data_IF_130638452330
#
_entry.id   IF_130638452330
#
_cell.length_a   1.000
_cell.length_b   1.000
_cell.length_c   1.000
_cell.angle_alpha   90.00
_cell.angle_beta   90.00
_cell.angle_gamma   90.00
#
_symmetry.space_group_name_H-M   'P 1'
#
loop_
_entity.id
_entity.type
_entity.pdbx_description
1 polymer ?
#
# COMPACT_ATOMS: atom_id res chain seq x y z
N UNK A 1 18.20 23.73 -13.49
CA UNK A 1 17.71 22.42 -12.59
C UNK A 1 15.92 22.28 -12.56
N UNK A 2 15.49 21.41 -12.81
CA UNK A 2 14.02 21.20 -12.60
C UNK A 2 13.80 21.35 -11.29
N UNK A 3 12.88 21.87 -10.64
CA UNK A 3 12.69 21.80 -9.54
C UNK A 3 11.13 21.82 -9.23
N UNK A 4 10.33 20.95 -8.19
CA UNK A 4 8.63 20.71 -8.03
C UNK A 4 8.14 19.49 -8.80
N UNK A 5 9.68 18.62 -9.45
CA UNK A 5 8.65 17.81 -10.86
C UNK A 5 8.12 16.35 -10.02
N UNK A 6 6.94 16.66 -9.55
CA UNK A 6 6.44 15.01 -9.11
C UNK A 6 6.36 13.72 -9.62
N UNK A 7 6.69 12.72 -8.81
CA UNK A 7 6.36 11.44 -10.01
C UNK A 7 7.56 10.90 -11.12
N UNK A 8 7.61 9.84 -11.57
CA UNK A 8 8.51 9.06 -12.33
C UNK A 8 7.69 9.16 -13.72
N UNK A 9 9.44 9.88 -14.62
CA UNK A 9 8.27 10.05 -15.85
C UNK A 9 8.42 8.11 -16.95
N UNK A 10 8.79 7.18 -16.38
CA UNK A 10 8.79 6.14 -16.79
C UNK A 10 9.36 6.09 -18.34
N UNK A 11 10.33 6.58 -18.88
CA UNK A 11 10.61 6.69 -20.20
C UNK A 11 9.61 7.12 -21.28
N UNK A 12 8.04 7.83 -20.96
CA UNK A 12 7.28 7.88 -21.55
C UNK A 12 6.53 9.49 -21.49
N UNK A 13 5.76 9.65 -23.14
CA UNK A 13 4.96 10.58 -22.66
C UNK A 13 3.87 10.45 -22.02
N UNK A 14 3.15 11.83 -21.47
CA UNK A 14 2.01 11.78 -20.93
C UNK A 14 1.24 10.71 -21.07
N UNK A 15 0.17 11.00 -22.31
CA UNK A 15 -0.59 10.40 -22.63
C UNK A 15 -0.33 8.65 -22.22
N UNK A 16 0.88 8.11 -23.06
CA UNK A 16 1.69 6.65 -22.97
C UNK A 16 1.71 6.40 -21.12
N UNK A 17 1.93 7.02 -20.46
CA UNK A 17 1.88 7.49 -18.80
C UNK A 17 0.61 6.81 -18.63
N UNK A 18 -0.27 7.60 -18.57
CA UNK A 18 -1.61 7.51 -18.11
C UNK A 18 -2.10 6.46 -18.71
N UNK A 19 -2.00 5.82 -20.12
CA UNK A 19 -2.71 4.58 -20.13
C UNK A 19 -2.43 3.54 -19.81
N UNK A 20 -0.92 3.51 -19.46
CA UNK A 20 0.00 2.54 -18.43
C UNK A 20 -0.60 2.52 -17.32
N UNK A 21 -0.61 3.88 -16.42
CA UNK A 21 -1.29 3.89 -15.30
C UNK A 21 -2.73 2.89 -14.94
N UNK A 22 -3.60 3.28 -15.98
CA UNK A 22 -4.61 3.25 -16.02
C UNK A 22 -4.91 1.08 -16.07
N UNK A 23 -4.14 0.91 -17.48
CA UNK A 23 -3.95 -0.10 -17.87
C UNK A 23 -3.77 -1.20 -16.31
N UNK A 24 -2.19 -1.03 -15.65
CA UNK A 24 -1.84 -1.25 -14.00
C UNK A 24 -3.03 -1.57 -13.26
N UNK A 25 -4.12 -0.55 -13.09
CA UNK A 25 -4.81 -0.23 -12.31
C UNK A 25 -6.11 -1.15 -12.41
N UNK A 26 -6.65 -1.18 -13.56
CA UNK A 26 -7.40 -2.18 -14.33
C UNK A 26 -7.07 -3.71 -13.74
N UNK A 27 -5.92 -3.94 -14.08
CA UNK A 27 -5.28 -5.22 -14.24
C UNK A 27 -5.22 -5.44 -12.25
N UNK A 28 -4.83 -4.42 -11.48
CA UNK A 28 -4.68 -4.71 -10.04
C UNK A 28 -6.05 -4.86 -9.11
N UNK A 29 -7.12 -3.80 -9.76
CA UNK A 29 -8.22 -4.56 -9.42
C UNK A 29 -9.03 -5.18 -9.44
N UNK A 30 -8.76 -5.55 -10.90
CA UNK A 30 -9.57 -7.34 -11.15
C UNK A 30 -8.97 -8.58 -10.98
N UNK A 31 -7.23 -8.67 -10.76
CA UNK A 31 -6.33 -10.02 -10.11
C UNK A 31 -6.21 -9.46 -8.89
N UNK A 32 -6.31 -8.27 -8.09
CA UNK A 32 -5.99 -8.23 -6.47
C UNK A 32 -4.48 -8.07 -6.29
N UNK A 33 -3.68 -8.38 -7.28
CA UNK A 33 -2.36 -9.06 -6.77
C UNK A 33 -1.79 -8.80 -8.64
N UNK A 34 -0.57 -7.93 -8.76
CA UNK A 34 -0.08 -7.88 -9.89
C UNK A 34 1.87 -7.87 -9.62
N UNK A 35 2.47 -8.68 -10.92
CA UNK A 35 4.03 -8.62 -10.65
C UNK A 35 4.17 -7.15 -11.92
N UNK A 36 5.26 -6.51 -11.43
CA UNK A 36 5.63 -5.13 -12.27
C UNK A 36 6.87 -5.21 -12.07
N UNK A 37 7.69 -4.07 -12.83
CA UNK A 37 8.68 -3.18 -12.41
C UNK A 37 8.74 -2.28 -11.01
N UNK A 38 9.30 -2.34 -10.31
CA UNK A 38 9.24 -1.75 -8.80
C UNK A 38 8.83 -0.04 -8.88
N UNK A 39 10.07 0.17 -10.07
CA UNK A 39 9.45 1.64 -10.30
C UNK A 39 7.80 1.49 -10.89
N UNK A 40 7.39 1.19 -11.99
CA UNK A 40 6.01 1.21 -12.64
C UNK A 40 4.92 0.66 -10.72
N UNK A 41 5.45 -0.22 -9.96
CA UNK A 41 4.29 -0.44 -8.99
C UNK A 41 4.23 0.61 -7.92
N UNK A 42 5.23 1.33 -8.01
CA UNK A 42 5.60 2.69 -7.17
C UNK A 42 4.74 3.58 -7.63
N UNK A 43 4.61 4.09 -8.66
CA UNK A 43 3.89 5.19 -9.80
C UNK A 43 2.60 4.58 -9.24
N UNK A 44 2.17 3.15 -9.83
CA UNK A 44 0.77 2.68 -9.77
C UNK A 44 0.22 2.82 -8.37
N UNK A 45 1.06 2.64 -7.12
CA UNK A 45 0.62 2.57 -6.02
C UNK A 45 -0.28 4.14 -5.90
N UNK A 46 0.79 5.30 -6.03
CA UNK A 46 0.49 6.61 -5.77
C UNK A 46 -1.13 6.76 -7.03
N UNK A 47 -1.53 6.45 -7.52
CA UNK A 47 -2.49 6.63 -8.73
C UNK A 47 -3.94 5.83 -8.22
N UNK A 48 -3.58 4.32 -7.88
CA UNK A 48 -4.77 3.60 -7.47
C UNK A 48 -5.12 3.88 -5.60
N UNK A 49 -4.26 4.62 -5.05
CA UNK A 49 -4.39 5.26 -3.63
C UNK A 49 -5.35 6.07 -3.87
N UNK A 50 -4.57 7.28 -4.33
CA UNK A 50 -5.94 8.42 -4.82
C UNK A 50 -7.40 8.24 -5.69
N UNK A 51 -7.65 6.90 -6.43
CA UNK A 51 -8.82 6.44 -7.14
C UNK A 51 -9.37 5.76 -6.18
N UNK A 52 -8.90 4.99 -5.10
CA UNK A 52 -9.63 4.43 -3.96
C UNK A 52 -10.21 5.37 -2.97
N UNK A 53 -9.77 5.96 -2.94
CA UNK A 53 -10.04 7.16 -1.95
C UNK A 53 -11.34 8.39 -2.15
N UNK A 54 -10.90 8.05 -3.97
CA UNK A 54 -12.50 8.73 -4.32
C UNK A 54 -13.49 8.38 -4.36
N UNK A 55 -13.19 6.84 -5.07
CA UNK A 55 -14.34 5.93 -5.21
C UNK A 55 -15.32 5.65 -3.92
N UNK A 56 -14.16 5.64 -2.94
CA UNK A 56 -14.98 5.61 -0.82
C UNK A 56 -15.93 7.14 -0.84
N UNK A 57 -16.34 7.69 -1.55
CA UNK A 57 -17.62 9.17 -1.21
C UNK A 57 -18.55 8.16 -2.07
N UNK A 58 -18.54 7.07 -2.62
CA UNK A 58 -19.67 6.04 -3.80
C UNK A 58 -20.68 7.09 -4.28
N UNK A 59 -20.65 8.21 -4.64
CA UNK A 59 -21.56 9.36 -5.49
C UNK A 59 -21.43 8.54 -6.99
N UNK A 60 -22.79 9.51 -7.81
CA UNK A 60 -22.60 8.94 -9.22
C UNK A 60 -21.57 9.96 -9.97
N UNK A 61 -21.54 11.21 -9.26
CA UNK A 61 -20.39 12.18 -10.47
C UNK A 61 -18.97 11.22 -10.22
N UNK A 62 -18.50 10.97 -8.67
CA UNK A 62 -17.20 9.54 -8.42
C UNK A 62 -17.29 8.37 -9.98
N UNK A 63 -18.39 7.90 -9.62
CA UNK A 63 -18.61 6.75 -10.66
C UNK A 63 -18.89 7.20 -11.77
N UNK A 64 -18.97 8.21 -12.39
CA UNK A 64 -18.64 8.67 -13.46
C UNK A 64 -16.81 8.66 -13.90
N UNK A 65 -16.34 9.04 -12.91
CA UNK A 65 -14.87 10.32 -12.38
C UNK A 65 -14.17 8.47 -12.94
N UNK A 66 -14.22 7.18 -12.04
CA UNK A 66 -13.56 6.37 -11.88
C UNK A 66 -14.15 5.78 -13.58
N UNK A 67 -15.19 5.37 -14.25
CA UNK A 67 -15.41 4.74 -15.68
C UNK A 67 -14.30 5.49 -16.25
N UNK A 68 -14.20 7.20 -17.14
CA UNK A 68 -13.66 7.50 -17.12
C UNK A 68 -12.29 7.10 -17.67
N UNK A 69 -11.49 6.83 -16.26
CA UNK A 69 -9.82 6.04 -16.23
C UNK A 69 -9.87 4.76 -16.29
N UNK A 70 -10.85 4.08 -16.02
CA UNK A 70 -10.95 2.69 -15.73
C UNK A 70 -12.29 2.44 -16.71
N UNK A 71 -11.88 1.82 -18.52
CA UNK A 71 -12.81 1.38 -19.28
C UNK A 71 -14.00 0.07 -18.81
N UNK A 72 -13.42 -0.78 -18.13
CA UNK A 72 -13.66 -2.08 -17.99
C UNK A 72 -15.34 -1.97 -16.75
N UNK A 73 -16.05 -1.57 -17.43
CA UNK A 73 -17.20 -1.82 -16.84
C UNK A 73 -17.41 -2.73 -15.24
N UNK A 74 -17.17 -4.04 -15.80
CA UNK A 74 -17.41 -5.08 -14.94
C UNK A 74 -16.15 -4.99 -13.61
N UNK A 75 -14.77 -4.47 -13.63
CA UNK A 75 -14.10 -4.02 -12.51
C UNK A 75 -14.27 -2.54 -11.90
N UNK A 76 -15.32 -1.96 -12.60
CA UNK A 76 -15.62 -1.00 -12.24
C UNK A 76 -16.93 -1.41 -11.04
N UNK A 77 -17.77 -2.11 -11.97
CA UNK A 77 -18.69 -2.76 -10.81
C UNK A 77 -18.20 -3.39 -9.57
N UNK A 78 -16.98 -4.22 -9.78
CA UNK A 78 -16.38 -4.98 -8.50
C UNK A 78 -16.18 -4.29 -7.44
N UNK A 79 -14.76 -3.06 -8.11
CA UNK A 79 -14.48 -2.35 -7.33
C UNK A 79 -16.01 -1.03 -6.26
N UNK A 80 -16.97 -1.30 -6.60
CA UNK A 80 -17.92 -0.74 -5.74
C UNK A 80 -18.83 -1.82 -4.99
N UNK A 81 -19.14 -2.73 -5.60
CA UNK A 81 -19.31 -3.96 -4.64
C UNK A 81 -18.92 -4.98 -4.03
N UNK A 82 -17.44 -5.14 -4.09
CA UNK A 82 -17.05 -6.03 -3.15
C UNK A 82 -15.64 -5.12 -2.53
N UNK A 83 -14.91 -4.45 -3.60
CA UNK A 83 -13.80 -3.86 -3.21
C UNK A 83 -13.81 -2.64 -2.14
N UNK A 84 -14.88 -2.08 -2.10
CA UNK A 84 -14.87 -1.37 -0.96
C UNK A 84 -15.57 -1.10 0.30
N UNK A 85 -16.42 -2.39 -0.05
CA UNK A 85 -16.78 -2.39 1.33
C UNK A 85 -15.93 -3.69 2.29
N UNK A 86 -14.86 -4.15 1.50
CA UNK A 86 -13.97 -4.87 2.14
C UNK A 86 -12.69 -3.79 2.60
N UNK A 87 -12.68 -3.07 1.88
CA UNK A 87 -11.75 -1.87 2.27
C UNK A 87 -12.00 -1.42 3.55
N UNK A 88 -13.05 -1.27 3.64
CA UNK A 88 -14.23 -0.50 4.92
C UNK A 88 -13.85 1.26 5.51
N UNK A 89 -13.43 1.49 6.61
CA UNK A 89 -13.11 2.99 6.84
C UNK A 89 -11.29 2.84 6.95
N UNK A 90 -10.86 2.07 6.35
CA UNK A 90 -9.36 2.19 6.31
C UNK A 90 -8.75 3.94 5.48
N UNK A 91 -8.19 4.64 6.46
CA UNK A 91 -8.02 6.25 5.76
C UNK A 91 -6.96 5.93 4.51
N UNK A 92 -6.63 5.10 4.27
CA UNK A 92 -5.21 5.15 3.09
C UNK A 92 -4.30 3.70 3.64
N UNK A 93 -3.46 3.43 2.53
CA UNK A 93 -2.83 2.30 2.31
C UNK A 93 -3.31 1.13 2.15
N UNK A 94 -4.39 1.54 1.43
CA UNK A 94 -4.93 0.35 0.22
C UNK A 94 -3.97 -0.64 -0.21
N UNK A 95 -2.60 -0.39 -0.51
CA UNK A 95 -2.15 -1.52 -1.70
C UNK A 95 -0.87 -1.61 -0.80
N UNK A 96 -0.10 -2.67 -1.05
CA UNK A 96 1.14 -2.70 -0.96
C UNK A 96 2.15 -3.53 -2.17
N UNK A 97 3.16 -2.75 -1.94
CA UNK A 97 4.48 -2.91 -3.10
C UNK A 97 5.63 -3.90 -1.98
N UNK A 98 5.56 -5.24 -2.49
CA UNK A 98 6.42 -6.01 -2.00
C UNK A 98 7.98 -6.36 -3.07
N UNK A 99 8.94 -6.42 -2.68
CA UNK A 99 9.99 -6.73 -3.78
C UNK A 99 10.26 -7.70 -4.02
N UNK A 100 10.86 -8.17 -5.15
CA UNK A 100 10.96 -9.65 -5.47
C UNK A 100 12.27 -9.77 -6.03
N UNK A 101 13.16 -8.74 -6.21
CA UNK A 101 14.66 -8.59 -6.36
C UNK A 101 14.69 -8.12 -8.37
N UNK A 102 15.97 -8.86 -8.61
CA UNK A 102 15.80 -8.47 -9.98
C UNK A 102 15.81 -9.66 -10.92
N UNK A 103 15.03 -9.44 -12.17
CA UNK A 103 14.85 -10.29 -13.14
C UNK A 103 16.29 -10.35 -13.63
N UNK A 104 15.89 -11.76 -14.24
CA UNK A 104 17.26 -12.13 -14.99
C UNK A 104 17.27 -12.12 -16.32
N UNK A 105 18.40 -11.50 -16.86
CA UNK A 105 18.20 -11.39 -18.10
C UNK A 105 19.17 -9.59 -18.33
N UNK A 106 18.20 -8.78 -17.33
CA UNK A 106 17.95 -7.53 -17.58
C UNK A 106 18.45 -6.73 -16.43
N UNK A 107 18.59 -7.50 -14.91
CA UNK A 107 18.60 -7.34 -14.12
C UNK A 107 17.53 -5.99 -13.25
N UNK A 108 16.34 -6.31 -14.22
CA UNK A 108 15.35 -4.68 -13.90
C UNK A 108 14.82 -4.94 -12.34
N UNK A 109 14.62 -4.09 -11.24
CA UNK A 109 14.37 -4.64 -9.96
C UNK A 109 12.75 -5.18 -10.51
N UNK A 110 11.68 -5.73 -9.53
CA UNK A 110 10.75 -6.42 -9.52
C UNK A 110 10.09 -6.15 -8.07
N UNK A 111 8.37 -6.07 -8.28
CA UNK A 111 8.18 -6.04 -7.16
C UNK A 111 6.37 -6.66 -7.51
N UNK A 112 5.71 -6.79 -6.65
CA UNK A 112 4.25 -7.14 -6.84
C UNK A 112 4.00 -5.79 -6.29
N UNK A 113 2.18 -5.45 -6.68
CA UNK A 113 1.78 -4.82 -6.07
C UNK A 113 0.46 -5.36 -5.48
N UNK A 114 0.15 -5.45 -4.54
CA UNK A 114 -1.47 -6.51 -4.03
C UNK A 114 -2.54 -5.27 -3.14
N UNK A 115 -3.56 -5.62 -3.17
CA UNK A 115 -4.08 -5.15 -2.61
C UNK A 115 -4.07 -5.68 -0.88
N UNK A 116 -3.75 -5.00 0.32
CA UNK A 116 -3.70 -5.64 1.40
C UNK A 116 -4.79 -6.41 1.79
N UNK A 117 -5.91 -6.03 1.91
CA UNK A 117 -7.17 -6.48 2.83
C UNK A 117 -7.18 -8.23 1.90
N UNK A 118 -6.71 -8.45 0.41
CA UNK A 118 -6.55 -9.58 -0.24
C UNK A 118 -5.69 -10.64 0.04
N UNK A 119 -5.29 -10.30 1.16
CA UNK A 119 -3.82 -11.30 1.24
C UNK A 119 -3.65 -11.46 2.83
N UNK A 120 -4.32 -12.53 3.02
CA UNK A 120 -4.82 -13.08 4.69
C UNK A 120 -3.73 -13.56 5.16
N UNK A 121 -2.88 -14.28 4.18
CA UNK A 121 -1.41 -15.02 4.78
C UNK A 121 -0.45 -13.84 5.12
N UNK A 122 -0.25 -12.80 4.17
CA UNK A 122 0.51 -11.85 4.54
C UNK A 122 -0.05 -10.94 5.50
N UNK A 123 -0.90 -10.89 5.83
CA UNK A 123 -1.68 -9.65 7.13
C UNK A 123 -1.50 -10.56 8.18
N UNK A 124 -2.23 -11.83 8.79
CA UNK A 124 -2.09 -12.58 9.60
C UNK A 124 -0.17 -12.52 10.18
N UNK A 125 0.79 -12.96 9.06
CA UNK A 125 1.97 -12.55 9.49
C UNK A 125 2.64 -11.47 10.23
N UNK A 126 1.71 -9.89 9.37
CA UNK A 126 2.20 -8.82 10.12
C UNK A 126 1.71 -8.51 11.14
N UNK A 127 0.01 -9.27 11.74
CA UNK A 127 -0.41 -9.00 13.05
C UNK A 127 0.98 -9.87 14.36
N UNK A 128 1.08 -11.17 13.67
CA UNK A 128 1.92 -11.34 14.54
C UNK A 128 3.08 -11.07 15.13
N UNK A 129 3.83 -10.32 13.86
CA UNK A 129 4.91 -9.30 14.04
C UNK A 129 4.62 -8.54 14.46
N UNK A 130 3.34 -7.89 13.93
CA UNK A 130 3.52 -6.71 15.84
C UNK A 130 3.40 -6.91 16.83
N UNK A 131 2.18 -8.10 17.40
CA UNK A 131 2.13 -8.41 18.27
C UNK A 131 3.62 -8.90 18.93
N UNK A 132 4.47 -9.75 18.44
CA UNK A 132 6.02 -10.07 19.24
C UNK A 132 6.81 -8.81 19.05
N UNK A 133 6.40 -7.43 18.41
CA UNK A 133 7.26 -6.28 18.60
C UNK A 133 6.96 -5.47 19.83
N UNK A 134 5.37 -5.35 20.13
CA UNK A 134 4.49 -4.72 21.10
C UNK A 134 4.90 -5.47 22.64
N UNK A 135 5.07 -6.57 22.43
CA UNK A 135 5.09 -7.47 23.59
C UNK A 135 7.00 -6.79 23.89
N UNK A 136 7.68 -7.76 23.32
CA UNK A 136 9.34 -6.67 23.63
C UNK A 136 9.37 -5.47 23.93
N UNK A 137 8.49 -4.65 23.20
CA UNK A 137 8.68 -3.14 23.50
C UNK A 137 8.20 -3.11 24.91
N UNK A 138 7.01 -3.79 25.70
CA UNK A 138 6.74 -4.00 27.23
C UNK A 138 7.60 -4.51 27.54
N UNK A 139 8.17 -5.55 27.51
CA UNK A 139 9.29 -6.35 28.59
C UNK A 139 10.27 -5.28 28.70
N UNK A 140 10.85 -4.27 27.75
CA UNK A 140 11.74 -3.72 27.99
C UNK A 140 11.46 -2.40 28.61
N UNK A 141 10.19 -2.00 28.34
CA UNK A 141 9.65 -0.71 29.35
C UNK A 141 10.01 -1.31 30.68
N UNK A 142 9.31 -2.61 30.99
CA UNK A 142 9.05 -2.67 32.60
C UNK A 142 10.58 -3.54 33.21
N UNK A 143 11.49 -3.70 32.60
CA UNK A 143 12.95 -3.95 32.54
C UNK A 143 13.55 -2.06 33.11
N UNK A 144 13.55 -1.73 31.82
CA UNK A 144 13.63 -0.06 32.23
C UNK A 144 13.14 0.60 33.71
N UNK A 145 11.94 -0.12 34.17
CA UNK A 145 10.88 1.13 35.11
C UNK A 145 11.85 -0.28 36.32
N UNK A 146 11.65 -1.29 36.32
CA UNK A 146 12.29 -1.93 37.68
C UNK A 146 14.16 -1.37 37.43
N UNK A 147 14.92 -1.09 36.70
CA UNK A 147 15.93 -0.47 37.25
C UNK A 147 16.11 0.56 37.91
N UNK A 148 15.01 1.43 37.64
CA UNK A 148 15.02 2.74 37.91
C UNK A 148 14.64 3.07 39.35
N UNK A 149 13.69 1.66 39.38
CA UNK A 149 13.28 1.49 41.14
C UNK A 149 14.12 0.82 41.94
N UNK A 150 15.38 0.14 41.32
CA UNK A 150 16.56 -0.35 42.54
C UNK A 150 17.43 0.75 42.44
N UNK A 151 17.95 1.45 41.35
CA UNK A 151 18.39 2.95 41.62
C UNK A 151 17.90 3.86 42.58
N UNK A 152 17.01 3.98 42.67
CA UNK A 152 16.25 5.21 43.26
C UNK A 152 16.15 4.63 44.90
N UNK A 153 16.31 2.98 45.14
CA UNK A 153 16.37 2.76 46.58
C UNK A 153 17.40 2.96 47.16
N UNK A 154 18.91 2.78 46.29
CA UNK A 154 20.16 2.62 46.34
C UNK A 154 20.40 3.73 47.37
N UNK A 155 19.79 4.69 46.57
CA UNK A 155 20.27 6.46 46.88
C UNK A 155 19.58 6.60 48.50
N UNK A 156 18.42 6.05 48.66
CA UNK A 156 17.99 6.45 50.26
C UNK A 156 18.50 5.68 51.41
N UNK A 157 19.40 4.58 50.82
CA UNK A 157 19.87 3.92 51.74
C UNK A 157 20.97 4.53 52.25
N UNK A 158 21.75 5.96 51.16
CA UNK A 158 23.38 6.44 51.56
C UNK A 158 22.75 7.80 52.78
#
# INVERSE_FOLDING_TARGET
>A
MRHNVKGRKLNRTASHKSALLNSLTTSLLKYKRIRTTEAKAKEARTFVEKLITKAKKNDLHVKRQVMSLIHDKEVVKELFSEILPKIGERPGGYTRVIKLGSRMGDAAPMAILELVDYNDIANKKAEEHKEKKDLKAKAKADEKAKEQVEDANIIEEK
#
